data_IF_850464583177
#
_entry.id   IF_850464583177
#
_cell.length_a   1.000
_cell.length_b   1.000
_cell.length_c   1.000
_cell.angle_alpha   90.00
_cell.angle_beta   90.00
_cell.angle_gamma   90.00
#
_symmetry.space_group_name_H-M   'P 1'
#
loop_
_entity.id
_entity.type
_entity.pdbx_description
1 polymer ?
#
# COMPACT_ATOMS: atom_id res chain seq x y z
N UNK A 1 9.75 17.95 8.90
CA UNK A 1 9.12 16.95 8.31
C UNK A 1 10.25 15.68 7.61
N UNK A 2 11.18 16.35 7.23
CA UNK A 2 12.06 15.22 7.02
C UNK A 2 12.10 13.98 7.92
N UNK A 3 12.26 13.81 8.63
CA UNK A 3 12.76 13.24 9.97
C UNK A 3 11.32 12.46 9.93
N UNK A 4 10.54 12.89 9.71
CA UNK A 4 9.26 12.17 9.31
C UNK A 4 9.34 11.36 8.55
N UNK A 5 9.24 11.76 7.28
CA UNK A 5 9.41 10.66 6.16
C UNK A 5 10.36 9.50 6.10
N UNK A 6 11.07 10.04 6.92
CA UNK A 6 12.72 8.57 7.16
C UNK A 6 11.40 7.75 7.71
N UNK A 7 11.32 7.88 8.85
CA UNK A 7 10.67 6.92 9.81
C UNK A 7 9.56 6.48 9.19
N UNK A 8 8.94 7.15 8.10
CA UNK A 8 7.71 6.49 7.76
C UNK A 8 8.11 5.38 6.55
N UNK A 9 9.06 5.77 5.21
CA UNK A 9 9.72 4.71 4.97
C UNK A 9 10.34 3.88 5.42
N UNK A 10 10.99 3.85 6.42
CA UNK A 10 11.35 2.61 7.93
C UNK A 10 9.97 2.08 8.18
N UNK A 11 8.74 2.72 8.04
CA UNK A 11 7.51 1.57 8.66
C UNK A 11 7.14 0.93 7.03
N UNK A 12 7.12 1.84 6.06
CA UNK A 12 6.75 0.66 4.71
C UNK A 12 7.47 -0.57 4.33
N UNK A 13 8.86 -0.50 5.09
CA UNK A 13 9.83 -1.44 4.69
C UNK A 13 9.37 -2.89 5.90
N UNK A 14 9.22 -2.18 6.98
CA UNK A 14 8.85 -2.77 8.38
C UNK A 14 8.74 -4.41 8.14
N UNK A 15 9.66 -5.31 9.02
CA UNK A 15 9.06 -6.56 8.22
C UNK A 15 9.10 -7.42 7.50
N UNK A 16 9.82 -6.91 6.10
CA UNK A 16 10.08 -7.32 5.07
C UNK A 16 11.47 -8.47 4.79
N UNK A 17 11.33 -8.94 3.93
CA UNK A 17 13.17 -9.88 4.25
C UNK A 17 14.11 -8.52 3.52
N UNK A 18 13.83 -7.91 2.94
CA UNK A 18 14.80 -6.67 2.54
C UNK A 18 14.77 -5.57 2.90
N UNK A 19 13.94 -5.56 4.21
CA UNK A 19 13.82 -3.69 4.52
C UNK A 19 14.91 -3.13 4.10
N UNK A 20 16.25 -2.71 4.37
CA UNK A 20 17.51 -1.82 4.61
C UNK A 20 17.31 -1.87 2.92
N UNK A 21 17.33 -2.72 2.26
CA UNK A 21 17.52 -2.03 0.56
C UNK A 21 16.30 -1.33 0.03
N UNK A 22 15.02 -1.94 0.25
CA UNK A 22 13.58 -1.39 0.46
C UNK A 22 13.79 0.21 1.00
N UNK A 23 14.41 0.89 1.86
CA UNK A 23 13.83 1.89 2.71
C UNK A 23 14.96 2.83 1.61
N UNK A 24 16.64 2.27 1.30
CA UNK A 24 17.77 2.88 0.40
C UNK A 24 17.07 3.43 -0.90
N UNK A 25 16.18 2.59 -1.73
CA UNK A 25 15.99 2.97 -2.65
C UNK A 25 14.65 4.15 -2.41
N UNK A 26 13.75 3.79 -2.05
CA UNK A 26 12.55 4.63 -1.64
C UNK A 26 12.93 6.29 -1.20
N UNK A 27 14.52 6.45 -0.33
CA UNK A 27 14.70 7.48 0.22
C UNK A 27 16.23 8.13 -1.37
N UNK A 28 16.28 7.18 -2.47
CA UNK A 28 17.05 7.77 -3.16
C UNK A 28 15.83 8.58 -4.37
N UNK A 29 14.38 7.93 -4.12
CA UNK A 29 13.42 8.62 -5.70
C UNK A 29 12.65 9.38 -4.82
N UNK A 30 12.72 9.94 -3.64
CA UNK A 30 11.82 10.45 -2.76
C UNK A 30 11.90 12.04 -3.20
N UNK A 31 13.07 12.37 -3.13
CA UNK A 31 13.52 13.99 -3.66
C UNK A 31 13.53 14.02 -5.16
N UNK A 32 13.88 13.09 -5.76
CA UNK A 32 14.19 13.06 -7.76
C UNK A 32 13.47 14.36 -8.11
N UNK A 33 12.05 14.53 -7.67
CA UNK A 33 11.46 15.60 -8.28
C UNK A 33 11.36 17.02 -7.48
N UNK A 34 12.19 17.03 -6.65
CA UNK A 34 12.38 18.39 -5.85
C UNK A 34 11.52 18.37 -4.45
N UNK A 35 11.53 19.19 -3.46
CA UNK A 35 11.17 19.20 -2.30
C UNK A 35 9.58 19.50 -2.00
N UNK A 36 8.45 18.87 -1.02
CA UNK A 36 7.20 18.57 -0.95
C UNK A 36 7.19 20.44 -0.89
N UNK A 37 5.70 20.46 -1.14
CA UNK A 37 5.50 22.47 -0.56
C UNK A 37 4.44 21.90 0.47
N UNK A 38 4.78 22.79 1.56
CA UNK A 38 4.48 22.64 2.92
C UNK A 38 2.77 22.15 2.98
N UNK A 39 2.35 23.23 2.37
CA UNK A 39 0.63 23.06 2.42
C UNK A 39 0.32 21.72 1.25
N UNK A 40 0.48 21.51 0.63
CA UNK A 40 0.68 19.86 0.01
C UNK A 40 0.74 19.08 0.68
N UNK A 41 1.73 18.73 1.50
CA UNK A 41 1.78 17.72 2.87
C UNK A 41 1.04 18.17 3.65
N UNK A 42 0.38 19.33 4.28
CA UNK A 42 -0.28 19.48 5.31
C UNK A 42 -1.86 18.80 5.20
N UNK A 43 -2.72 19.68 3.20
CA UNK A 43 -3.64 18.92 2.73
C UNK A 43 -3.59 17.47 2.87
N UNK A 44 -2.29 16.76 2.13
CA UNK A 44 -2.35 15.36 2.32
C UNK A 44 -2.99 14.40 3.25
N UNK A 45 -2.21 15.21 4.60
CA UNK A 45 -2.39 14.10 6.10
C UNK A 45 -4.13 14.77 6.37
N UNK A 46 -4.24 16.13 5.92
CA UNK A 46 -5.77 15.86 6.87
C UNK A 46 -6.92 14.95 5.83
N UNK A 47 -6.44 14.84 4.41
CA UNK A 47 -7.18 13.89 3.61
C UNK A 47 -7.00 12.70 4.45
N UNK A 48 -5.90 12.06 4.41
CA UNK A 48 -5.90 10.77 4.81
C UNK A 48 -6.31 10.56 6.77
N UNK A 49 -6.19 11.91 7.23
CA UNK A 49 -6.84 11.94 8.49
C UNK A 49 -8.29 11.70 8.53
N UNK A 50 -8.96 12.36 7.64
CA UNK A 50 -10.76 12.44 7.61
C UNK A 50 -11.07 11.78 6.65
N UNK A 51 -10.47 10.74 5.08
CA UNK A 51 -11.26 10.21 4.53
C UNK A 51 -11.50 8.98 5.33
N UNK A 52 -12.86 8.49 5.29
CA UNK A 52 -13.70 7.04 5.61
C UNK A 52 -14.54 6.71 4.21
N UNK A 53 -13.80 6.05 3.61
CA UNK A 53 -15.05 5.43 2.56
C UNK A 53 -15.45 4.23 2.51
N UNK A 54 -16.25 3.90 3.74
CA UNK A 54 -16.16 1.88 4.34
C UNK A 54 -17.56 2.12 3.89
N UNK A 55 -18.32 3.33 3.69
CA UNK A 55 -19.60 3.40 3.14
C UNK A 55 -20.01 3.34 1.91
N UNK A 56 -18.91 3.33 0.98
CA UNK A 56 -18.85 3.34 -0.90
C UNK A 56 -18.57 2.32 -0.82
N UNK A 57 -17.69 1.44 -0.39
CA UNK A 57 -17.34 -0.27 -0.57
C UNK A 57 -18.66 -0.83 -1.25
N UNK A 58 -20.15 -1.39 -0.77
CA UNK A 58 -20.86 -1.67 -1.02
C UNK A 58 -20.91 -1.41 -2.24
N UNK A 59 -21.11 -0.15 -2.65
CA UNK A 59 -21.39 0.22 -4.22
C UNK A 59 -20.51 0.25 -5.17
N UNK A 60 -19.64 -0.67 -4.74
CA UNK A 60 -18.14 -1.09 -5.84
C UNK A 60 -18.30 -2.39 -6.33
N UNK A 61 -19.27 -2.50 -7.50
CA UNK A 61 -19.80 -3.66 -8.12
C UNK A 61 -18.82 -4.60 -9.08
N UNK A 62 -17.87 -3.89 -9.54
CA UNK A 62 -16.91 -4.33 -10.18
C UNK A 62 -16.17 -5.11 -9.83
N UNK A 63 -15.48 -6.13 -10.76
CA UNK A 63 -14.85 -7.15 -9.73
C UNK A 63 -13.51 -6.23 -9.50
N UNK A 64 -13.01 -6.79 -8.23
CA UNK A 64 -12.02 -6.22 -7.17
C UNK A 64 -11.04 -7.27 -6.96
N UNK A 65 -9.49 -6.68 -6.83
CA UNK A 65 -8.45 -7.61 -6.26
C UNK A 65 -7.93 -6.79 -4.98
N UNK A 66 -7.46 -7.20 -4.23
CA UNK A 66 -6.84 -6.53 -3.13
C UNK A 66 -5.70 -7.43 -3.14
N UNK A 67 -4.43 -6.68 -3.08
CA UNK A 67 -3.08 -7.85 -2.49
C UNK A 67 -2.63 -6.37 -1.70
N UNK A 68 -3.12 -7.61 -0.78
CA UNK A 68 -2.14 -7.35 0.97
C UNK A 68 -0.25 -7.78 1.18
N UNK A 69 0.91 -6.93 1.36
CA UNK A 69 2.34 -7.82 1.73
C UNK A 69 1.51 -8.63 3.40
N UNK A 70 1.93 -9.24 3.81
CA UNK A 70 1.82 -10.50 4.56
C UNK A 70 2.19 -9.84 5.91
N UNK A 71 3.41 -9.17 6.21
CA UNK A 71 3.85 -8.21 6.71
C UNK A 71 3.93 -6.75 6.72
N UNK A 72 2.95 -6.35 6.18
CA UNK A 72 2.32 -4.71 5.95
C UNK A 72 1.78 -4.21 7.62
N UNK A 73 2.61 -3.34 7.81
CA UNK A 73 1.82 -2.86 9.46
C UNK A 73 1.50 -1.10 9.13
N UNK A 74 1.34 -0.84 7.99
CA UNK A 74 0.53 0.56 7.95
C UNK A 74 -0.93 -0.25 7.45
N UNK A 75 -0.95 -0.72 6.41
CA UNK A 75 -2.24 -1.55 6.04
C UNK A 75 -2.41 -2.92 6.18
N UNK A 76 -2.84 -3.18 7.57
CA UNK A 76 -2.22 -4.43 7.58
C UNK A 76 -3.35 -5.66 7.14
N UNK A 77 -2.78 -7.16 6.80
CA UNK A 77 -4.11 -7.79 5.86
C UNK A 77 -5.75 -7.90 6.35
N UNK A 78 -5.76 -7.71 7.63
CA UNK A 78 -6.82 -8.05 8.68
C UNK A 78 -7.89 -6.81 7.92
N UNK A 79 -7.22 -5.70 7.37
CA UNK A 79 -8.31 -4.31 7.04
C UNK A 79 -8.44 -4.62 5.46
N UNK A 80 -7.86 -5.16 4.89
CA UNK A 80 -7.93 -5.87 3.22
C UNK A 80 -9.20 -6.44 3.58
N UNK A 81 -8.92 -7.76 4.86
CA UNK A 81 -10.67 -8.69 4.77
C UNK A 81 -11.44 -8.23 4.81
N UNK A 82 -11.35 -7.21 5.73
CA UNK A 82 -12.42 -6.68 5.98
C UNK A 82 -13.36 -5.43 4.93
N UNK A 83 -12.06 -5.14 4.21
CA UNK A 83 -12.73 -4.08 2.69
C UNK A 83 -13.22 -5.40 1.97
N UNK A 84 -12.93 -6.32 1.70
CA UNK A 84 -13.19 -7.70 0.59
C UNK A 84 -14.86 -8.06 1.67
N UNK A 85 -15.25 -8.26 2.75
CA UNK A 85 -16.47 -8.43 3.26
C UNK A 85 -17.29 -6.78 2.56
N UNK A 86 -16.96 -5.87 2.82
CA UNK A 86 -18.04 -5.60 2.36
C UNK A 86 -17.99 -5.13 0.73
N UNK A 87 -17.25 -5.15 -0.05
CA UNK A 87 -17.32 -5.31 -1.74
C UNK A 87 -18.04 -6.51 -2.40
N UNK A 88 -19.41 -6.13 -2.60
CA UNK A 88 -19.83 -7.44 -3.35
C UNK A 88 -19.30 -8.15 -4.04
N UNK A 89 -18.21 -7.90 -4.79
CA UNK A 89 -17.50 -8.94 -5.74
C UNK A 89 -15.60 -8.53 -5.42
N UNK A 90 -15.00 -9.23 -4.82
CA UNK A 90 -14.06 -8.55 -4.44
C UNK A 90 -13.46 -10.34 -3.77
N UNK A 91 -11.94 -9.86 -4.02
CA UNK A 91 -11.04 -10.93 -3.47
C UNK A 91 -9.65 -10.68 -2.83
N UNK A 92 -9.10 -11.12 -2.01
CA UNK A 92 -8.02 -10.65 -1.77
C UNK A 92 -6.60 -11.56 -1.88
N UNK A 93 -5.24 -11.67 -2.17
CA UNK A 93 -4.41 -12.21 -1.64
C UNK A 93 -3.36 -11.45 -1.25
N UNK A 94 -2.55 -12.52 -0.84
CA UNK A 94 -1.62 -11.88 0.34
C UNK A 94 -0.02 -12.54 -0.43
N UNK A 95 0.86 -11.50 -0.38
CA UNK A 95 1.79 -11.79 -0.90
C UNK A 95 2.98 -11.55 0.67
N UNK A 96 3.80 -13.24 0.43
CA UNK A 96 4.05 -13.41 1.64
C UNK A 96 5.88 -13.31 1.93
N UNK A 97 5.92 -12.48 3.47
CA UNK A 97 7.21 -11.58 3.40
C UNK A 97 7.35 -10.38 2.63
N UNK A 98 6.18 -9.80 1.95
CA UNK A 98 5.93 -8.68 1.71
C UNK A 98 5.90 -7.77 2.94
N UNK A 99 6.20 -6.18 2.78
CA UNK A 99 5.67 -5.20 3.58
C UNK A 99 4.71 -4.49 2.67
N UNK A 100 4.31 -2.76 3.03
CA UNK A 100 3.51 -1.93 2.26
C UNK A 100 3.93 -1.90 0.79
N UNK A 101 4.81 -2.20 0.08
CA UNK A 101 5.13 -1.88 -1.59
C UNK A 101 5.47 -3.39 -2.17
N UNK A 102 4.15 -4.15 -1.72
CA UNK A 102 4.88 -5.68 -2.83
C UNK A 102 5.01 -5.54 -3.94
N UNK A 103 4.50 -4.12 -5.15
CA UNK A 103 4.63 -4.56 -5.96
C UNK A 103 6.08 -3.79 -6.58
N UNK A 104 6.84 -2.93 -5.96
CA UNK A 104 7.93 -2.81 -6.10
C UNK A 104 9.19 -4.21 -5.54
N UNK A 105 8.91 -4.67 -4.49
CA UNK A 105 9.89 -5.79 -3.94
C UNK A 105 9.91 -7.00 -4.06
N UNK A 106 8.37 -7.31 -4.82
CA UNK A 106 7.97 -8.39 -5.01
C UNK A 106 7.18 -8.78 -6.47
N UNK A 107 7.60 -8.13 -6.93
CA UNK A 107 6.86 -8.00 -8.70
C UNK A 107 6.75 -9.04 -9.44
N UNK A 108 7.64 -9.66 -9.62
CA UNK A 108 7.49 -11.28 -10.19
C UNK A 108 5.94 -11.87 -9.51
N UNK A 109 5.64 -11.54 -8.30
CA UNK A 109 4.46 -12.14 -7.68
C UNK A 109 3.66 -11.38 -8.22
N UNK A 110 3.78 -10.13 -7.16
CA UNK A 110 2.74 -9.20 -8.15
C UNK A 110 2.08 -9.13 -9.31
N UNK A 111 2.86 -8.95 -10.63
CA UNK A 111 2.45 -9.00 -11.48
C UNK A 111 1.89 -10.37 -12.11
N UNK A 112 2.22 -11.30 -11.30
CA UNK A 112 1.27 -12.79 -12.01
C UNK A 112 -0.10 -12.52 -11.23
N UNK A 113 -0.10 -12.33 -10.00
CA UNK A 113 -1.41 -11.97 -9.44
C UNK A 113 -2.27 -11.44 -10.54
N UNK A 114 -1.40 -10.16 -10.77
CA UNK A 114 -2.24 -9.52 -11.64
C UNK A 114 -2.48 -9.99 -12.81
N UNK A 115 -2.45 -10.50 -13.55
CA UNK A 115 -2.32 -11.32 -14.83
C UNK A 115 -3.47 -12.43 -14.42
N UNK A 116 -3.00 -13.23 -13.48
CA UNK A 116 -4.38 -14.03 -13.37
C UNK A 116 -6.10 -13.69 -13.24
N UNK A 117 -5.95 -12.36 -12.35
CA UNK A 117 -6.97 -11.79 -12.33
C UNK A 117 -7.79 -10.84 -13.90
N UNK A 118 -6.90 -10.33 -14.36
CA UNK A 118 -7.03 -9.67 -15.40
C UNK A 118 -7.76 -11.06 -16.30
N UNK A 119 -7.28 -12.02 -16.44
CA UNK A 119 -7.57 -13.13 -17.37
C UNK A 119 -8.38 -14.07 -17.55
N UNK A 120 -9.45 -13.30 -16.19
CA UNK A 120 -10.88 -14.08 -15.89
C UNK A 120 -11.68 -13.58 -16.39
#
# INVERSE_FOLDING_TARGET
YRTVLQRFLALQAWGSEDARRQVRMLRESLFVHGEPHPTALAAGLQMLKQADLRRELPGLTQPALLIAGQRDTLVPPAALESMVQLMPDARMETVPGAGHAPFLFHSGRFQKTIREFLDE
#
